data_IF_259436774450
#
_entry.id   IF_259436774450
#
_cell.length_a   1.000
_cell.length_b   1.000
_cell.length_c   1.000
_cell.angle_alpha   90.00
_cell.angle_beta   90.00
_cell.angle_gamma   90.00
#
_symmetry.space_group_name_H-M   'P 1'
#
loop_
_entity.id
_entity.type
_entity.pdbx_description
1 polymer ?
#
# COMPACT_ATOMS: atom_id res chain seq x y z
N UNK A 1 -4.05 1.64 -1.25
CA UNK A 1 -4.04 2.79 -1.03
C UNK A 1 -3.00 3.07 0.26
N UNK A 2 -1.82 3.66 -0.41
CA UNK A 2 -0.72 3.35 0.46
C UNK A 2 -0.84 5.01 2.10
N UNK A 3 -1.36 5.81 0.99
CA UNK A 3 -0.56 6.74 2.12
C UNK A 3 -1.69 7.02 3.28
N UNK A 4 -3.15 6.12 2.79
CA UNK A 4 -3.70 6.18 4.59
C UNK A 4 -3.02 4.84 5.58
N UNK A 5 -2.50 4.12 4.77
CA UNK A 5 -1.86 3.13 5.54
C UNK A 5 -0.58 4.00 6.07
N UNK A 6 0.26 4.68 5.70
CA UNK A 6 1.07 5.69 6.57
C UNK A 6 0.43 6.40 7.12
N UNK A 7 -0.22 6.55 7.19
CA UNK A 7 -1.25 8.13 8.34
C UNK A 7 -1.72 6.99 9.32
N UNK A 8 -1.80 5.82 9.38
CA UNK A 8 -2.60 5.14 10.45
C UNK A 8 -1.52 4.45 11.34
N UNK A 9 0.06 4.34 10.44
CA UNK A 9 1.36 3.40 10.95
C UNK A 9 1.57 4.58 11.71
N UNK A 10 2.14 6.06 11.49
CA UNK A 10 2.44 7.10 11.85
C UNK A 10 1.34 7.52 13.66
N UNK A 11 -0.02 7.43 13.15
CA UNK A 11 -0.60 7.28 14.59
C UNK A 11 -0.35 6.29 15.63
N UNK A 12 0.48 5.01 15.05
CA UNK A 12 0.68 3.92 15.98
C UNK A 12 2.31 3.99 15.98
N UNK A 13 2.81 5.48 15.94
CA UNK A 13 4.48 5.19 16.45
C UNK A 13 5.41 4.58 15.66
N UNK A 14 4.26 4.06 14.39
CA UNK A 14 5.38 3.15 13.31
C UNK A 14 5.82 3.85 11.79
N UNK A 15 6.91 4.36 11.87
CA UNK A 15 7.64 5.05 10.75
C UNK A 15 8.07 4.53 9.77
N UNK A 16 7.21 4.30 8.36
CA UNK A 16 7.19 3.39 7.22
C UNK A 16 7.18 4.29 5.64
N UNK A 17 7.50 3.80 4.80
CA UNK A 17 7.47 4.38 3.28
C UNK A 17 6.76 3.76 2.71
N UNK A 18 5.60 4.76 1.74
CA UNK A 18 4.96 3.68 0.56
C UNK A 18 6.01 3.72 -0.80
N UNK A 19 5.50 2.32 -1.10
CA UNK A 19 6.47 1.90 -2.45
C UNK A 19 5.75 2.16 -3.55
N UNK A 20 4.83 3.14 -3.26
CA UNK A 20 4.27 3.56 -4.53
C UNK A 20 5.20 4.82 -4.26
N UNK A 21 5.64 5.38 -5.63
CA UNK A 21 6.53 6.29 -6.08
C UNK A 21 6.03 7.29 -5.51
N UNK A 22 6.82 8.13 -4.66
CA UNK A 22 6.95 9.63 -3.70
C UNK A 22 5.74 10.51 -4.85
N UNK A 23 4.71 11.00 -4.13
CA UNK A 23 4.32 12.29 -4.62
C UNK A 23 5.10 13.27 -6.01
N UNK A 24 4.62 13.11 -7.22
CA UNK A 24 4.79 14.12 -7.73
C UNK A 24 4.32 14.28 -8.86
N UNK A 25 2.78 14.72 -9.10
CA UNK A 25 1.65 15.24 -10.18
C UNK A 25 1.26 14.54 -11.24
N UNK A 26 2.03 13.17 -11.24
CA UNK A 26 1.48 11.96 -12.11
C UNK A 26 1.65 10.98 -11.30
N UNK A 27 0.31 9.61 -11.27
CA UNK A 27 0.65 9.10 -10.45
C UNK A 27 0.57 7.78 -11.56
N UNK A 28 2.51 7.49 -11.01
CA UNK A 28 3.41 6.73 -11.73
C UNK A 28 4.19 5.27 -10.75
N UNK A 29 3.27 4.61 -11.21
CA UNK A 29 3.49 3.53 -10.86
C UNK A 29 4.98 3.02 -10.58
N UNK A 30 5.76 2.52 -8.69
CA UNK A 30 6.66 2.10 -8.85
C UNK A 30 7.41 1.07 -10.15
N UNK A 31 8.57 1.94 -10.38
CA UNK A 31 9.17 1.17 -11.90
C UNK A 31 10.20 -0.21 -11.26
N UNK A 32 10.18 -0.44 -10.03
CA UNK A 32 10.69 -1.37 -9.12
C UNK A 32 9.31 -2.58 -9.60
N UNK A 33 8.46 -2.28 -8.54
CA UNK A 33 7.77 -3.13 -8.89
C UNK A 33 6.68 -3.40 -10.10
N UNK A 34 6.93 -2.38 -10.94
CA UNK A 34 6.35 -2.75 -12.52
C UNK A 34 7.46 -3.56 -13.12
N UNK A 35 8.91 -3.71 -12.75
CA UNK A 35 10.06 -4.63 -13.38
C UNK A 35 9.18 -5.54 -12.59
N UNK A 36 9.26 -6.52 -11.91
CA UNK A 36 8.64 -7.22 -11.07
C UNK A 36 6.89 -7.64 -11.68
N UNK A 37 6.41 -6.88 -12.01
CA UNK A 37 5.21 -7.92 -12.81
C UNK A 37 4.11 -7.12 -11.60
N UNK A 38 4.02 -6.44 -11.19
CA UNK A 38 3.10 -6.35 -9.86
C UNK A 38 2.17 -4.95 -10.66
N UNK A 39 1.33 -5.42 -10.67
CA UNK A 39 -0.31 -4.26 -11.29
C UNK A 39 0.17 -3.07 -11.12
N UNK A 40 -0.61 -2.36 -11.27
CA UNK A 40 -0.41 -0.15 -10.45
C UNK A 40 -1.24 -0.26 -9.62
N UNK A 41 -2.40 -1.18 -9.69
CA UNK A 41 -3.69 -0.92 -8.53
C UNK A 41 -3.16 -1.82 -7.28
N UNK A 42 -2.25 -2.85 -7.35
CA UNK A 42 -1.74 -3.35 -6.30
C UNK A 42 -0.62 -2.55 -6.25
N UNK A 43 0.27 -1.97 -6.95
CA UNK A 43 1.22 -0.92 -6.60
C UNK A 43 1.13 -0.22 -5.70
N UNK A 44 0.10 0.53 -5.31
CA UNK A 44 -0.71 1.52 -4.70
C UNK A 44 -1.18 1.30 -3.34
N UNK A 45 -0.74 0.08 -3.09
CA UNK A 45 -1.20 -0.71 -1.85
C UNK A 45 0.23 -0.70 -0.76
N UNK A 46 1.12 -0.80 -1.36
CA UNK A 46 2.52 -1.37 -1.09
C UNK A 46 2.92 -0.28 -0.07
N UNK A 47 3.42 -0.76 1.00
CA UNK A 47 4.77 -0.30 2.13
C UNK A 47 5.92 -1.40 2.21
N UNK A 48 6.72 -0.39 2.67
CA UNK A 48 8.09 -1.00 2.47
C UNK A 48 8.75 -0.65 4.21
N UNK A 49 8.74 -1.90 5.04
CA UNK A 49 9.43 -1.26 6.38
C UNK A 49 11.65 -1.54 6.06
N UNK A 50 11.74 -0.44 6.38
CA UNK A 50 13.50 -0.47 6.40
C UNK A 50 13.52 -0.72 8.09
N UNK A 51 14.77 -1.80 8.30
CA UNK A 51 15.44 -1.67 9.49
C UNK A 51 16.27 -1.48 9.96
N UNK A 52 16.59 -0.62 10.98
CA UNK A 52 18.33 0.05 11.06
C UNK A 52 18.82 -0.72 12.57
N UNK A 53 20.25 -0.13 12.51
CA UNK A 53 20.74 -1.30 13.84
C UNK A 53 20.36 -1.08 15.19
N UNK A 54 19.62 0.29 15.28
CA UNK A 54 18.69 0.16 16.75
C UNK A 54 17.17 -0.41 16.75
N UNK A 55 17.06 -0.80 15.73
CA UNK A 55 15.28 -2.25 15.80
C UNK A 55 15.85 -3.16 16.92
N UNK A 56 15.12 -3.39 17.93
CA UNK A 56 14.68 -4.10 18.75
C UNK A 56 13.74 -5.77 18.47
N UNK A 57 13.81 -6.64 18.77
CA UNK A 57 12.39 -7.60 18.66
C UNK A 57 11.40 -7.16 19.03
N UNK A 58 11.66 -6.33 20.18
CA UNK A 58 10.18 -5.51 20.90
C UNK A 58 9.26 -5.04 19.47
N UNK A 59 10.36 -4.11 18.86
CA UNK A 59 9.47 -3.23 17.78
C UNK A 59 9.09 -4.05 16.77
N UNK A 60 9.42 -5.53 16.49
CA UNK A 60 9.24 -6.18 15.35
C UNK A 60 7.86 -6.76 16.46
N UNK A 61 7.56 -7.19 17.36
CA UNK A 61 6.96 -8.19 18.20
C UNK A 61 5.49 -6.79 17.90
N UNK A 62 5.44 -5.88 18.45
CA UNK A 62 4.86 -4.39 18.50
C UNK A 62 4.16 -4.86 17.29
N UNK A 63 5.16 -4.28 16.15
CA UNK A 63 4.48 -4.53 14.71
C UNK A 63 3.53 -5.60 14.33
N UNK A 64 4.08 -6.48 14.55
CA UNK A 64 2.99 -7.93 14.15
C UNK A 64 1.62 -7.53 15.28
N UNK A 65 1.72 -7.05 16.70
CA UNK A 65 0.40 -6.87 17.01
C UNK A 65 -0.45 -5.58 16.57
N UNK A 66 -0.05 -4.69 15.89
CA UNK A 66 -0.62 -3.76 15.39
C UNK A 66 -0.89 -3.34 14.23
N UNK A 67 0.08 -3.93 13.28
CA UNK A 67 0.10 -3.99 11.64
C UNK A 67 -1.17 -4.34 11.44
N UNK A 68 -2.06 -5.96 11.77
CA UNK A 68 -2.43 -6.32 11.66
C UNK A 68 -4.04 -5.58 11.49
N UNK A 69 -3.96 -5.00 12.69
CA UNK A 69 -5.34 -4.31 13.36
C UNK A 69 -5.54 -3.31 12.41
N UNK A 70 -4.59 -2.57 11.96
CA UNK A 70 -4.52 -1.08 10.80
C UNK A 70 -4.73 -1.81 9.74
N UNK A 71 -4.44 -2.69 9.12
CA UNK A 71 -4.77 -3.23 7.83
C UNK A 71 -6.32 -3.83 7.70
N UNK A 72 -6.97 -4.44 8.98
CA UNK A 72 -8.18 -4.58 8.89
C UNK A 72 -8.96 -3.49 8.87
N UNK A 73 -8.69 -2.43 9.50
CA UNK A 73 -9.37 -1.28 9.72
C UNK A 73 -10.03 -0.66 8.26
N UNK A 74 -8.53 -0.29 7.68
CA UNK A 74 -8.65 0.29 6.03
C UNK A 74 -9.36 -0.86 5.64
N UNK A 75 -9.11 -2.08 5.37
CA UNK A 75 -10.13 -2.90 4.79
C UNK A 75 -11.55 -2.89 5.08
N UNK A 76 -12.08 -2.77 6.00
CA UNK A 76 -13.39 -2.11 6.62
C UNK A 76 -13.89 -1.43 5.63
N UNK A 77 -13.11 -0.03 5.36
CA UNK A 77 -13.89 0.91 5.06
C UNK A 77 -13.69 1.21 3.71
N UNK A 78 -12.95 0.22 2.99
CA UNK A 78 -12.48 0.06 1.57
C UNK A 78 -13.93 -0.13 0.88
N UNK A 79 -14.07 0.81 -0.40
CA UNK A 79 -15.10 -0.21 -1.05
C UNK A 79 -14.32 -1.34 -1.61
N UNK A 80 -13.48 -1.51 -1.80
CA UNK A 80 -12.75 -2.62 -2.88
C UNK A 80 -12.46 -3.70 -1.49
N UNK A 81 -13.12 -4.80 -1.74
CA UNK A 81 -12.91 -5.89 -1.19
C UNK A 81 -12.54 -7.03 -1.93
N UNK A 82 -12.03 -8.31 -1.49
CA UNK A 82 -11.75 -9.26 -2.17
C UNK A 82 -13.31 -10.22 -3.51
N UNK A 83 -14.12 -9.69 -2.52
CA UNK A 83 -15.14 -10.25 -3.53
C UNK A 83 -15.51 -9.64 -4.55
N UNK A 84 -14.97 -8.35 -5.10
CA UNK A 84 -15.45 -6.98 -5.80
C UNK A 84 -14.03 -6.63 -6.18
N UNK A 85 -12.62 -7.04 -6.31
CA UNK A 85 -11.24 -7.23 -6.58
C UNK A 85 -11.48 -7.42 -8.36
N UNK A 86 -11.48 -8.16 -8.90
CA UNK A 86 -11.43 -8.41 -10.36
C UNK A 86 -11.75 -7.67 -10.70
N UNK A 87 -13.33 -7.41 -10.13
CA UNK A 87 -14.21 -6.45 -11.79
C UNK A 87 -13.73 -4.69 -11.06
N UNK A 88 -13.13 -4.19 -9.67
CA UNK A 88 -12.66 -3.24 -9.88
C UNK A 88 -11.18 -3.45 -10.58
N UNK A 89 -10.38 -4.04 -11.20
CA UNK A 89 -9.29 -4.47 -12.09
C UNK A 89 -9.69 -4.12 -12.89
N UNK A 90 -10.59 -4.80 -13.39
CA UNK A 90 -11.16 -4.68 -15.01
C UNK A 90 -11.81 -3.79 -15.34
N UNK A 91 -12.05 -2.87 -14.09
CA UNK A 91 -12.69 -1.63 -14.66
C UNK A 91 -12.16 -0.62 -15.05
N UNK A 92 -11.21 -0.78 -14.19
CA UNK A 92 -9.54 0.18 -14.14
C UNK A 92 -8.73 -0.10 -15.40
N UNK A 93 -8.59 -0.98 -16.03
CA UNK A 93 -7.94 -1.20 -17.07
C UNK A 93 -8.88 -0.58 -18.50
N UNK A 94 -10.16 -0.90 -18.22
CA UNK A 94 -11.04 -0.43 -19.25
C UNK A 94 -10.50 1.23 -19.50
N UNK A 95 -10.47 1.81 -18.66
CA UNK A 95 -10.36 3.10 -18.50
C UNK A 95 -9.11 3.83 -18.81
N UNK A 96 -7.83 3.05 -18.82
CA UNK A 96 -6.76 3.50 -19.14
C UNK A 96 -6.26 3.35 -20.68
N UNK A 97 -7.42 1.87 -21.50
CA UNK A 97 -7.47 2.31 -22.92
C UNK A 97 -8.31 3.35 -23.90
N UNK A 98 -8.96 4.81 -22.83
CA UNK A 98 -9.72 5.45 -23.52
C UNK A 98 -9.26 6.76 -23.66
N UNK A 99 -8.34 6.91 -22.66
CA UNK A 99 -7.07 8.09 -23.06
C UNK A 99 -6.24 8.41 -24.02
N UNK A 100 -6.28 7.70 -25.25
CA UNK A 100 -5.48 7.31 -26.01
C UNK A 100 -6.07 8.16 -27.21
#
# INVERSE_FOLDING_TARGET
EGEAMLLMLDINKTYTASGSACVSYALKQSHVLAAVGIGAEESNGSIVFSLGRENTEKDIDYILETYPKVIQRLREISPFGPENWDQFVKKADKYKNVSG
#
